data_IF_434640301842
#
_entry.id   IF_434640301842
#
_cell.length_a   1.000
_cell.length_b   1.000
_cell.length_c   1.000
_cell.angle_alpha   90.00
_cell.angle_beta   90.00
_cell.angle_gamma   90.00
#
_symmetry.space_group_name_H-M   'P 1'
#
loop_
_entity.id
_entity.type
_entity.pdbx_description
1 polymer ?
#
# COMPACT_ATOMS: atom_id res chain seq x y z
N UNK A 1 10.48 16.56 -3.66
CA UNK A 1 10.23 16.47 -2.39
C UNK A 1 11.87 16.86 -1.77
N UNK A 2 11.71 17.64 -0.73
CA UNK A 2 12.50 17.92 0.00
C UNK A 2 13.33 17.23 1.04
N UNK A 3 14.76 17.81 0.87
CA UNK A 3 15.61 17.00 1.93
C UNK A 3 15.48 16.78 3.74
N UNK A 4 14.65 18.22 3.81
CA UNK A 4 14.50 18.23 5.33
C UNK A 4 12.70 17.69 5.79
N UNK A 5 12.42 16.66 4.60
CA UNK A 5 11.35 15.91 5.32
C UNK A 5 11.82 14.40 5.05
N UNK A 6 12.95 14.39 4.35
CA UNK A 6 13.52 12.83 4.24
C UNK A 6 14.45 12.72 5.69
N UNK A 7 15.04 13.90 6.37
CA UNK A 7 16.05 14.24 7.62
C UNK A 7 14.59 13.70 8.57
N UNK A 8 13.55 14.63 8.97
CA UNK A 8 12.82 14.42 9.56
C UNK A 8 12.16 13.09 9.66
N UNK A 9 11.69 11.93 8.90
CA UNK A 9 11.47 11.19 8.69
C UNK A 9 12.34 9.98 9.54
N UNK A 10 13.66 10.35 9.13
CA UNK A 10 14.67 9.07 9.27
C UNK A 10 15.54 9.88 10.63
N UNK A 11 15.24 10.83 11.19
CA UNK A 11 15.76 11.19 13.04
C UNK A 11 14.69 11.38 13.91
N UNK A 12 13.63 11.60 13.13
CA UNK A 12 12.41 12.20 14.44
C UNK A 12 11.49 11.38 14.43
N UNK A 13 11.12 11.22 15.92
CA UNK A 13 9.73 10.52 16.23
C UNK A 13 8.69 11.17 15.74
N UNK A 14 7.87 10.73 15.66
CA UNK A 14 6.34 11.14 15.11
C UNK A 14 5.06 10.59 16.29
N UNK A 15 4.73 11.06 17.15
CA UNK A 15 3.98 10.51 18.04
C UNK A 15 4.45 9.27 18.57
N UNK A 16 3.96 7.93 18.54
CA UNK A 16 4.16 6.93 18.68
C UNK A 16 5.15 6.09 18.04
N UNK A 17 5.27 6.09 17.07
CA UNK A 17 5.81 6.21 15.59
C UNK A 17 7.43 6.11 16.14
N UNK A 18 8.46 5.01 16.35
CA UNK A 18 10.17 5.67 15.89
C UNK A 18 10.20 5.89 14.45
N UNK A 19 11.28 6.83 13.96
CA UNK A 19 11.77 7.07 13.23
C UNK A 19 11.80 6.04 12.37
N UNK A 20 11.51 6.29 10.62
CA UNK A 20 11.81 5.19 9.52
C UNK A 20 13.27 4.90 9.53
N UNK A 21 13.50 3.80 8.85
CA UNK A 21 14.55 3.23 8.99
C UNK A 21 15.57 3.50 7.58
N UNK A 22 15.25 4.75 7.25
CA UNK A 22 15.93 5.20 6.30
C UNK A 22 17.68 5.13 6.20
N UNK A 23 18.24 4.85 5.38
CA UNK A 23 19.71 4.25 5.60
C UNK A 23 20.65 5.01 4.95
N UNK A 24 19.55 6.22 4.40
CA UNK A 24 21.13 7.32 3.75
C UNK A 24 21.25 7.58 4.31
N UNK A 25 22.24 8.48 4.09
CA UNK A 25 23.43 9.66 5.10
C UNK A 25 22.99 10.72 4.57
N UNK A 26 23.31 11.75 5.23
CA UNK A 26 22.97 12.88 4.89
C UNK A 26 23.74 14.13 3.31
N UNK A 27 24.46 13.67 3.15
CA UNK A 27 25.08 13.52 2.06
C UNK A 27 24.55 13.01 0.83
N UNK A 28 23.61 11.85 1.23
CA UNK A 28 22.98 11.01 0.42
C UNK A 28 21.52 11.59 0.44
N UNK A 29 21.04 12.05 1.31
CA UNK A 29 19.76 12.42 1.07
C UNK A 29 19.99 13.93 0.03
N UNK A 30 20.86 14.68 0.28
CA UNK A 30 21.16 16.10 -0.56
C UNK A 30 21.43 15.68 -2.20
N UNK A 31 22.30 14.77 -1.94
CA UNK A 31 22.67 13.90 -3.84
C UNK A 31 21.02 13.71 -3.80
N UNK A 32 20.18 12.85 -3.38
CA UNK A 32 19.31 12.29 -4.16
C UNK A 32 18.21 13.50 -4.49
N UNK A 33 18.30 14.37 -3.62
CA UNK A 33 17.01 15.40 -3.68
C UNK A 33 17.48 16.79 -4.59
N UNK A 34 18.76 16.62 -4.99
CA UNK A 34 19.34 17.97 -5.92
C UNK A 34 19.38 17.31 -7.34
N UNK A 35 18.77 16.27 -7.60
CA UNK A 35 18.83 15.96 -9.00
C UNK A 35 18.26 14.80 -9.51
N UNK A 36 17.97 14.23 -10.64
CA UNK A 36 17.60 13.42 -11.07
C UNK A 36 18.87 12.06 -11.43
N UNK A 37 18.62 10.83 -10.94
CA UNK A 37 19.80 9.65 -11.36
C UNK A 37 19.34 8.76 -12.17
N UNK A 38 19.76 8.55 -13.01
CA UNK A 38 19.70 7.99 -14.51
C UNK A 38 19.48 6.24 -13.68
N UNK A 39 18.75 5.68 -13.89
CA UNK A 39 18.20 4.24 -13.35
C UNK A 39 18.62 3.20 -14.55
N UNK A 40 19.06 2.24 -14.25
CA UNK A 40 19.51 0.93 -15.34
C UNK A 40 18.02 -0.06 -14.49
N UNK A 41 17.35 -0.74 -15.58
CA UNK A 41 16.16 -1.50 -14.84
C UNK A 41 16.84 -2.89 -14.51
N UNK A 42 16.54 -3.44 -13.69
CA UNK A 42 17.06 -4.63 -12.76
C UNK A 42 15.87 -5.53 -12.00
N UNK A 43 16.56 -6.90 -11.86
CA UNK A 43 15.22 -7.02 -11.02
C UNK A 43 15.81 -6.30 -9.25
N UNK A 44 15.09 -6.35 -8.77
CA UNK A 44 15.42 -6.06 -7.09
C UNK A 44 14.78 -7.26 -6.19
N UNK A 45 16.03 -8.10 -5.32
CA UNK A 45 15.76 -8.71 -4.34
C UNK A 45 15.39 -8.70 -3.02
N UNK A 46 14.68 -8.88 -2.46
CA UNK A 46 14.48 -8.78 -0.70
C UNK A 46 14.41 -9.67 0.25
N UNK A 47 15.11 -10.20 0.49
CA UNK A 47 15.32 -11.95 1.91
C UNK A 47 14.09 -10.96 2.87
N UNK A 48 13.38 -12.56 3.19
CA UNK A 48 12.25 -12.96 3.93
C UNK A 48 12.63 -13.54 4.92
N UNK A 49 13.48 -12.31 6.32
CA UNK A 49 14.01 -13.42 7.52
C UNK A 49 12.58 -14.09 8.17
N UNK A 50 11.88 -15.61 7.71
CA UNK A 50 11.06 -15.96 8.93
C UNK A 50 11.32 -16.52 10.26
N UNK A 51 12.20 -16.64 10.38
CA UNK A 51 12.37 -16.80 11.59
C UNK A 51 13.04 -15.84 12.69
N UNK A 52 13.35 -14.67 12.43
CA UNK A 52 13.28 -13.56 12.49
C UNK A 52 11.76 -12.81 12.76
N UNK A 53 11.15 -13.52 11.80
CA UNK A 53 9.84 -12.80 11.64
C UNK A 53 8.68 -13.21 12.55
N UNK A 54 8.70 -14.74 12.86
CA UNK A 54 7.95 -15.53 14.03
C UNK A 54 8.81 -14.73 15.45
N UNK A 55 9.45 -14.46 15.55
CA UNK A 55 10.15 -13.91 16.82
C UNK A 55 9.42 -12.22 17.35
N UNK A 56 9.32 -11.63 15.96
CA UNK A 56 8.78 -10.25 16.37
C UNK A 56 7.62 -10.37 16.37
N UNK A 57 6.56 -10.97 16.01
CA UNK A 57 5.11 -11.28 15.51
C UNK A 57 4.49 -12.05 16.91
N UNK A 58 5.69 -13.03 17.57
CA UNK A 58 5.33 -13.78 18.59
C UNK A 58 4.83 -12.92 19.64
N UNK A 59 5.31 -11.34 19.65
CA UNK A 59 4.96 -10.90 20.82
C UNK A 59 5.96 -10.49 21.93
N UNK A 60 7.02 -11.10 21.73
CA UNK A 60 8.06 -11.97 22.86
C UNK A 60 9.08 -9.74 22.67
N UNK A 61 9.05 -9.01 23.91
CA UNK A 61 9.75 -7.70 23.68
C UNK A 61 10.95 -8.07 23.40
N UNK A 62 11.68 -8.90 23.66
CA UNK A 62 13.28 -9.33 23.42
C UNK A 62 13.43 -9.27 21.97
N UNK A 63 12.53 -9.17 20.88
CA UNK A 63 13.00 -8.53 19.71
C UNK A 63 13.00 -7.44 19.93
N UNK A 64 12.70 -6.40 20.34
CA UNK A 64 13.04 -4.97 20.13
C UNK A 64 14.70 -4.34 20.91
N UNK A 65 15.11 -5.52 21.40
CA UNK A 65 16.24 -5.48 21.83
C UNK A 65 17.68 -6.07 20.54
N UNK A 66 16.95 -7.01 20.03
CA UNK A 66 17.89 -7.59 18.95
C UNK A 66 17.44 -6.74 17.64
N UNK A 67 17.20 -5.99 17.14
CA UNK A 67 16.65 -4.75 16.28
C UNK A 67 17.40 -3.84 16.10
N UNK A 68 18.21 -3.15 17.66
CA UNK A 68 19.06 -1.75 17.92
C UNK A 68 17.60 -1.56 18.42
N UNK A 69 16.23 -1.82 18.41
CA UNK A 69 15.68 -0.45 19.26
C UNK A 69 15.73 -0.25 20.62
N UNK A 70 16.30 0.67 21.32
CA UNK A 70 16.36 0.69 22.91
C UNK A 70 15.07 0.75 23.09
N UNK A 71 14.58 -0.09 24.48
CA UNK A 71 13.39 0.20 24.66
C UNK A 71 12.94 1.34 25.36
N UNK A 72 12.85 2.69 24.94
CA UNK A 72 12.25 3.63 24.87
C UNK A 72 10.87 4.16 25.48
N UNK A 73 9.94 4.17 26.64
CA UNK A 73 8.87 4.21 26.73
C UNK A 73 7.87 3.27 26.71
N UNK A 74 6.79 2.84 27.37
CA UNK A 74 5.75 2.07 27.60
C UNK A 74 4.91 2.28 25.79
N UNK A 75 4.99 2.06 24.93
CA UNK A 75 4.33 1.83 23.47
C UNK A 75 3.96 0.72 23.30
N UNK A 76 2.69 0.44 24.06
CA UNK A 76 2.21 -1.15 23.20
C UNK A 76 2.09 -0.80 21.68
N UNK A 77 3.50 -1.45 20.81
CA UNK A 77 3.08 -1.66 19.55
C UNK A 77 2.00 -2.34 19.06
N UNK A 78 1.18 -1.75 18.77
CA UNK A 78 0.17 -2.48 18.03
C UNK A 78 0.23 -4.20 17.50
N UNK A 79 0.22 -5.25 17.81
CA UNK A 79 0.81 -6.56 17.64
C UNK A 79 -0.12 -7.19 16.39
N UNK A 80 -1.38 -6.44 16.57
CA UNK A 80 -2.70 -7.17 15.87
C UNK A 80 -2.43 -6.55 14.33
N UNK A 81 -2.28 -7.18 13.03
CA UNK A 81 -2.06 -6.74 11.60
C UNK A 81 -1.10 -6.36 11.39
N UNK A 82 -0.20 -5.99 12.03
CA UNK A 82 1.44 -6.25 12.06
C UNK A 82 2.19 -7.45 10.87
N UNK A 83 1.54 -8.72 11.49
CA UNK A 83 1.53 -10.18 11.23
C UNK A 83 1.72 -10.50 9.96
N UNK A 84 1.20 -9.54 8.82
CA UNK A 84 0.58 -10.03 7.96
C UNK A 84 -0.67 -10.28 7.88
N UNK A 85 -1.61 -10.79 9.13
CA UNK A 85 -2.75 -11.92 9.24
C UNK A 85 -2.70 -13.08 8.40
N UNK A 86 -1.44 -13.51 8.05
CA UNK A 86 -1.12 -14.48 7.23
C UNK A 86 -0.19 -15.51 8.22
N UNK A 87 -0.25 -17.09 8.04
CA UNK A 87 0.95 -17.77 8.60
C UNK A 87 2.32 -16.97 7.83
N UNK A 88 3.54 -16.93 8.93
CA UNK A 88 5.10 -16.24 8.59
C UNK A 88 5.19 -17.49 7.91
N UNK A 89 5.01 -19.06 7.96
CA UNK A 89 5.44 -19.64 6.77
C UNK A 89 5.00 -19.67 5.64
N UNK A 90 3.81 -19.23 5.26
CA UNK A 90 3.01 -18.81 3.95
C UNK A 90 3.56 -18.20 3.22
N UNK A 91 5.31 -16.82 3.90
CA UNK A 91 5.22 -16.02 2.93
C UNK A 91 6.37 -16.86 1.87
N UNK A 92 7.02 -15.86 0.70
CA UNK A 92 7.59 -16.36 0.11
C UNK A 92 9.29 -15.97 0.96
N UNK A 93 10.35 -16.80 0.52
CA UNK A 93 11.54 -16.28 1.07
C UNK A 93 12.60 -15.57 0.49
N UNK A 94 11.92 -14.80 -0.54
CA UNK A 94 12.45 -13.42 -1.42
C UNK A 94 11.26 -12.83 -2.08
N UNK A 95 11.48 -11.45 -1.80
CA UNK A 95 10.11 -10.37 -2.38
C UNK A 95 10.97 -9.97 -3.51
N UNK A 96 11.08 -10.40 -5.36
CA UNK A 96 11.84 -10.38 -6.06
C UNK A 96 10.96 -9.58 -7.36
N UNK A 97 11.02 -8.86 -7.60
CA UNK A 97 10.49 -8.16 -8.88
C UNK A 97 11.76 -7.11 -10.24
N UNK A 98 11.39 -6.80 -11.19
CA UNK A 98 11.64 -6.37 -11.89
C UNK A 98 11.63 -4.51 -11.64
N UNK A 99 12.77 -3.82 -11.89
CA UNK A 99 11.81 -2.35 -11.43
C UNK A 99 13.01 -1.75 -12.70
N UNK A 100 11.96 -1.65 -13.55
CA UNK A 100 12.13 -0.49 -14.60
C UNK A 100 12.62 0.82 -14.55
N UNK A 101 12.09 1.81 -13.56
CA UNK A 101 12.35 2.75 -13.15
C UNK A 101 11.27 3.82 -14.12
N UNK A 102 11.50 4.94 -14.20
CA UNK A 102 10.90 5.94 -14.66
C UNK A 102 11.18 6.06 -16.87
N UNK A 103 10.72 6.70 -17.66
CA UNK A 103 11.22 6.71 -18.98
C UNK A 103 11.58 8.06 -18.73
N UNK A 104 12.71 8.73 -19.42
CA UNK A 104 12.86 9.60 -19.54
C UNK A 104 12.78 9.78 -20.86
N UNK A 105 13.36 8.96 -21.65
CA UNK A 105 13.48 9.13 -23.35
C UNK A 105 13.94 7.98 -24.23
N UNK A 106 14.54 8.68 -24.86
CA UNK A 106 15.59 7.77 -25.72
C UNK A 106 16.58 8.57 -25.87
N UNK A 107 17.89 7.59 -25.96
CA UNK A 107 19.40 8.33 -26.17
C UNK A 107 19.31 8.34 -27.85
N UNK A 108 20.60 8.74 -28.62
CA UNK A 108 21.19 8.99 -29.94
C UNK A 108 21.09 7.57 -30.75
N UNK A 109 20.90 6.07 -29.83
CA UNK A 109 21.17 4.80 -30.86
C UNK A 109 19.30 4.47 -30.64
N UNK A 110 18.57 4.85 -30.16
CA UNK A 110 17.30 4.79 -29.76
C UNK A 110 16.88 3.88 -28.76
N UNK A 111 18.03 3.51 -27.44
CA UNK A 111 17.76 2.46 -26.09
C UNK A 111 16.87 3.90 -25.32
N UNK A 112 15.97 3.21 -24.72
CA UNK A 112 15.40 3.68 -23.48
C UNK A 112 15.88 3.95 -22.77
N UNK A 113 15.98 5.63 -22.20
CA UNK A 113 16.80 5.87 -21.04
C UNK A 113 15.99 5.96 -19.73
N UNK A 114 16.28 5.51 -18.33
CA UNK A 114 15.10 5.59 -17.61
C UNK A 114 15.81 6.27 -16.09
N UNK A 115 15.19 6.65 -15.18
CA UNK A 115 15.34 7.09 -13.84
C UNK A 115 14.62 7.10 -12.86
N UNK A 116 15.13 7.22 -11.47
CA UNK A 116 14.35 7.39 -10.39
C UNK A 116 13.86 8.44 -9.51
N UNK A 117 12.87 9.09 -9.44
CA UNK A 117 12.92 10.47 -8.57
C UNK A 117 13.00 10.27 -7.37
N UNK A 118 13.05 10.86 -6.36
CA UNK A 118 13.73 10.84 -5.03
C UNK A 118 12.83 9.77 -4.15
N UNK A 119 10.96 9.81 -4.57
CA UNK A 119 9.83 8.71 -3.94
C UNK A 119 10.39 7.72 -4.07
N UNK A 120 10.95 7.47 -5.55
CA UNK A 120 10.94 5.91 -5.88
C UNK A 120 12.34 5.39 -4.67
N UNK A 121 13.07 6.14 -4.77
CA UNK A 121 14.33 5.76 -4.15
C UNK A 121 14.10 5.13 -2.29
N UNK A 122 13.04 6.44 -2.05
CA UNK A 122 13.02 5.88 -0.33
C UNK A 122 12.48 5.10 -0.13
N UNK A 123 11.50 4.76 -1.07
CA UNK A 123 10.51 3.56 -1.10
C UNK A 123 11.04 2.06 -1.54
N UNK A 124 12.02 2.08 -1.98
CA UNK A 124 13.48 1.34 -2.36
C UNK A 124 13.97 1.19 -0.88
N UNK A 125 14.46 2.23 -0.37
CA UNK A 125 15.30 2.13 1.01
C UNK A 125 14.32 1.68 1.72
N UNK A 126 13.14 1.84 2.23
CA UNK A 126 12.83 2.04 2.88
C UNK A 126 12.38 -0.14 2.74
N UNK A 127 11.83 -0.43 1.58
CA UNK A 127 11.69 -2.13 1.51
C UNK A 127 12.88 -2.63 1.95
N UNK A 128 14.07 -2.23 1.81
CA UNK A 128 15.72 -2.91 2.23
C UNK A 128 15.84 -2.81 3.43
N UNK A 129 15.35 -2.09 4.25
CA UNK A 129 16.53 -1.74 5.74
C UNK A 129 15.05 -2.26 6.68
N UNK A 130 13.64 -2.36 6.03
CA UNK A 130 12.50 -2.64 7.06
C UNK A 130 12.39 -3.95 7.70
N UNK A 131 13.23 -5.16 6.92
CA UNK A 131 13.15 -6.28 7.04
C UNK A 131 11.65 -6.55 7.84
N UNK A 132 10.49 -6.41 6.83
CA UNK A 132 9.01 -6.77 6.99
C UNK A 132 8.36 -6.15 8.76
N UNK A 133 9.08 -5.40 9.43
CA UNK A 133 8.43 -5.24 10.40
C UNK A 133 7.85 -4.55 10.55
N UNK A 134 7.81 -3.25 9.48
CA UNK A 134 6.56 -2.19 9.58
C UNK A 134 5.74 -2.14 8.66
N UNK A 135 4.50 -2.49 8.21
CA UNK A 135 3.72 -2.71 7.16
C UNK A 135 4.14 -1.26 6.04
N UNK A 136 3.95 -2.06 4.79
CA UNK A 136 4.55 -0.61 3.94
C UNK A 136 3.26 -1.14 2.90
N UNK A 137 2.52 0.77 2.73
CA UNK A 137 1.46 0.63 1.97
C UNK A 137 1.56 2.01 1.23
N UNK A 138 0.74 1.58 -0.18
CA UNK A 138 0.89 2.14 -1.29
C UNK A 138 -1.10 2.65 -1.20
N UNK A 139 -1.32 3.75 -1.41
CA UNK A 139 -2.33 4.32 -1.78
C UNK A 139 -2.95 3.63 -2.54
N UNK A 140 -4.12 3.43 -3.21
CA UNK A 140 -4.48 2.40 -4.32
C UNK A 140 -4.65 3.66 -5.22
N UNK A 141 -4.87 4.75 -5.66
CA UNK A 141 -4.97 5.46 -6.55
C UNK A 141 -3.62 6.48 -6.87
N UNK A 142 -2.16 5.81 -6.26
CA UNK A 142 -1.15 6.30 -6.94
C UNK A 142 -0.92 5.75 -8.65
N UNK A 143 -0.35 6.10 -9.24
CA UNK A 143 -0.15 5.61 -10.88
C UNK A 143 0.73 3.86 -10.51
N UNK A 144 0.70 3.08 -11.29
CA UNK A 144 1.39 2.25 -12.00
C UNK A 144 2.49 2.28 -11.83
N UNK A 145 3.19 3.25 -12.27
CA UNK A 145 4.76 3.83 -12.15
C UNK A 145 4.86 3.87 -10.59
N UNK A 146 4.09 4.71 -9.91
CA UNK A 146 5.07 5.03 -8.30
C UNK A 146 4.47 3.93 -7.51
N UNK A 147 4.13 2.46 -8.25
CA UNK A 147 4.04 1.16 -7.25
C UNK A 147 5.17 0.82 -7.53
N UNK A 148 6.19 0.90 -8.27
CA UNK A 148 7.21 0.44 -8.81
C UNK A 148 7.43 -1.06 -9.46
N UNK A 149 6.50 -1.33 -9.96
CA UNK A 149 6.23 -2.48 -10.05
C UNK A 149 6.12 -4.06 -8.71
N UNK A 150 5.44 -3.06 -7.89
CA UNK A 150 5.40 -4.73 -6.48
C UNK A 150 4.13 -5.07 -7.04
N UNK A 151 2.98 -4.69 -7.98
CA UNK A 151 1.35 -5.02 -7.95
C UNK A 151 1.34 -6.82 -7.49
N UNK A 152 2.29 -7.65 -8.10
CA UNK A 152 1.91 -8.79 -7.47
C UNK A 152 2.29 -8.99 -6.46
N UNK A 153 2.64 -8.36 -5.19
CA UNK A 153 3.05 -8.06 -4.03
C UNK A 153 2.09 -7.59 -3.39
N UNK A 154 1.03 -6.88 -3.89
CA UNK A 154 -0.22 -5.99 -3.69
C UNK A 154 -1.18 -7.09 -2.83
N UNK A 155 -1.91 -6.54 -1.47
CA UNK A 155 -3.15 -7.17 -1.04
C UNK A 155 -3.90 -5.88 -0.71
N UNK A 156 -5.47 -5.84 -1.15
CA UNK A 156 -6.01 -4.64 -0.99
C UNK A 156 -6.12 -5.24 0.64
N UNK A 157 -6.04 -3.44 1.24
CA UNK A 157 -6.80 -3.34 2.36
C UNK A 157 -7.41 -2.19 2.92
N UNK A 158 -8.96 -2.05 2.46
CA UNK A 158 -9.89 -0.98 2.44
C UNK A 158 -9.17 0.18 1.00
N UNK A 159 -8.43 1.05 1.46
CA UNK A 159 -8.30 2.39 0.21
C UNK A 159 -6.66 1.83 0.29
N UNK A 160 -6.21 0.88 0.58
CA UNK A 160 -4.57 1.34 0.58
C UNK A 160 -4.19 -0.62 -0.13
N UNK A 161 -3.01 -0.26 -0.84
CA UNK A 161 -2.42 -2.07 -0.82
C UNK A 161 -1.25 -2.30 0.14
N UNK A 162 -1.40 -3.30 0.63
CA UNK A 162 -0.32 -3.57 1.45
C UNK A 162 0.78 -4.01 0.48
N UNK A 163 2.23 -4.27 0.99
CA UNK A 163 3.12 -4.99 0.39
C UNK A 163 3.38 -5.91 1.57
N UNK A 164 3.21 -7.40 0.69
CA UNK A 164 2.87 -8.25 1.81
C UNK A 164 4.16 -9.42 1.08
N UNK A 165 5.23 -10.10 1.67
CA UNK A 165 5.99 -10.89 1.12
C UNK A 165 5.59 -12.00 0.14
N UNK A 166 4.60 -12.25 -0.27
CA UNK A 166 4.02 -13.15 -0.76
C UNK A 166 3.56 -12.98 -2.53
N UNK A 167 4.08 -13.37 -3.33
CA UNK A 167 3.90 -13.42 -4.81
C UNK A 167 1.99 -14.20 -5.05
N UNK A 168 1.39 -12.65 -5.22
CA UNK A 168 -0.12 -13.19 -5.14
C UNK A 168 -0.38 -13.14 -7.16
N UNK A 169 0.57 -13.05 -7.76
CA UNK A 169 0.69 -13.18 -9.61
C UNK A 169 0.09 -11.43 -9.44
N UNK A 170 0.42 -11.50 -11.08
CA UNK A 170 -0.36 -10.54 -11.76
C UNK A 170 -1.65 -10.28 -12.58
N UNK A 171 -2.51 -11.10 -11.60
CA UNK A 171 -4.17 -11.15 -11.98
C UNK A 171 -4.58 -9.67 -12.87
N UNK A 172 -5.89 -9.99 -13.74
CA UNK A 172 -6.41 -8.71 -14.04
C UNK A 172 -6.98 -7.51 -12.82
N UNK A 173 -6.72 -8.48 -11.71
CA UNK A 173 -7.92 -7.90 -10.55
C UNK A 173 -6.87 -7.85 -9.48
N UNK A 174 -6.46 -7.13 -8.52
CA UNK A 174 -5.76 -6.54 -7.42
C UNK A 174 -5.88 -7.91 -6.24
N UNK A 175 -5.26 -8.21 -5.86
CA UNK A 175 -5.87 -9.52 -5.11
C UNK A 175 -6.19 -9.19 -3.71
N UNK A 176 -7.67 -9.98 -3.06
CA UNK A 176 -8.08 -9.50 -1.81
C UNK A 176 -8.42 -10.61 -1.29
N UNK A 177 -8.06 -10.23 -0.19
CA UNK A 177 -8.75 -11.54 1.42
C UNK A 177 -9.55 -11.16 1.62
N UNK A 178 -10.65 -11.65 1.79
CA UNK A 178 -12.36 -11.24 2.11
C UNK A 178 -12.17 -11.15 3.49
N UNK A 179 -11.43 -11.73 3.93
CA UNK A 179 -11.86 -11.50 5.69
C UNK A 179 -11.48 -9.94 6.16
N UNK A 180 -9.71 -9.97 5.13
CA UNK A 180 -9.37 -8.49 5.98
C UNK A 180 -9.92 -7.15 5.40
N UNK A 181 -10.57 -7.46 3.78
CA UNK A 181 -11.45 -6.48 3.40
C UNK A 181 -12.32 -6.28 3.96
N UNK A 182 -13.61 -7.32 4.09
CA UNK A 182 -14.31 -7.30 5.24
C UNK A 182 -14.32 -6.12 6.11
N UNK A 183 -13.45 -6.11 7.08
CA UNK A 183 -12.97 -5.95 8.37
C UNK A 183 -12.64 -4.29 7.92
N UNK A 184 -11.46 -4.01 7.56
CA UNK A 184 -11.64 -2.79 6.75
C UNK A 184 -12.18 -2.27 6.52
N UNK A 185 -12.86 -2.13 5.37
CA UNK A 185 -14.19 -1.55 5.13
C UNK A 185 -15.65 -0.99 6.22
N UNK A 186 -15.60 -1.93 7.01
CA UNK A 186 -16.39 -1.80 8.40
C UNK A 186 -15.85 -0.97 9.05
N UNK A 187 -14.92 -0.58 9.33
CA UNK A 187 -14.33 0.37 9.86
C UNK A 187 -14.29 1.69 9.56
N UNK A 188 -14.73 2.05 8.15
CA UNK A 188 -14.61 3.33 7.68
C UNK A 188 -16.01 3.78 8.16
N UNK A 189 -15.73 5.34 8.34
CA UNK A 189 -17.06 5.96 8.59
C UNK A 189 -17.45 6.81 7.69
N UNK A 190 -18.43 6.51 6.51
CA UNK A 190 -19.34 7.77 5.78
C UNK A 190 -19.86 8.44 6.69
N UNK A 191 -19.69 9.82 6.14
CA UNK A 191 -20.19 10.73 7.51
C UNK A 191 -21.40 12.10 6.67
N UNK A 192 -22.82 11.75 6.45
CA UNK A 192 -23.40 12.77 5.65
C UNK A 192 -23.45 12.36 4.48
N UNK A 193 -22.80 10.81 3.44
CA UNK A 193 -22.23 10.87 2.00
C UNK A 193 -24.05 10.07 1.67
N UNK A 194 -24.87 9.89 2.47
CA UNK A 194 -25.86 9.57 2.46
C UNK A 194 -27.15 10.12 2.12
N UNK A 195 -26.55 11.51 2.92
CA UNK A 195 -27.25 12.55 3.03
C UNK A 195 -27.85 13.48 1.51
N UNK A 196 -28.98 12.81 1.33
CA UNK A 196 -29.65 13.87 0.35
C UNK A 196 -29.54 15.60 -0.24
N UNK A 197 -29.94 16.17 1.11
CA UNK A 197 -29.33 17.54 1.37
C UNK A 197 -28.18 18.36 1.52
N UNK A 198 -27.10 17.46 1.70
CA UNK A 198 -25.83 18.00 1.85
C UNK A 198 -25.47 17.98 0.43
N UNK A 199 -24.71 19.08 -0.28
CA UNK A 199 -23.89 19.80 -1.42
C UNK A 199 -22.96 18.65 -1.82
N UNK A 200 -22.25 18.49 -2.44
CA UNK A 200 -21.28 17.29 -2.76
C UNK A 200 -20.50 18.34 -4.51
N UNK A 201 -19.39 19.24 -4.10
CA UNK A 201 -18.65 19.40 -5.60
C UNK A 201 -18.47 18.48 -6.12
N UNK A 202 -18.09 18.31 -7.34
CA UNK A 202 -17.55 17.58 -8.97
C UNK A 202 -16.32 16.71 -8.32
N UNK A 203 -15.50 17.62 -7.27
CA UNK A 203 -14.24 16.79 -6.53
C UNK A 203 -14.61 15.54 -5.94
N UNK A 204 -15.33 16.10 -5.04
CA UNK A 204 -15.90 15.10 -4.01
C UNK A 204 -16.71 14.02 -4.43
N UNK A 205 -18.14 14.21 -5.43
CA UNK A 205 -18.66 13.36 -6.33
C UNK A 205 -17.81 12.09 -6.60
N UNK A 206 -16.49 13.22 -7.75
CA UNK A 206 -15.58 11.52 -8.24
C UNK A 206 -15.12 11.16 -7.19
N UNK A 207 -14.39 11.83 -5.61
CA UNK A 207 -13.46 10.84 -5.05
C UNK A 207 -14.34 9.66 -4.44
N UNK A 208 -15.82 10.22 -4.11
CA UNK A 208 -17.01 9.28 -3.84
C UNK A 208 -16.76 8.01 -4.60
N UNK A 209 -16.82 8.05 -5.98
CA UNK A 209 -17.01 6.49 -7.17
C UNK A 209 -15.69 5.47 -6.72
N UNK A 210 -14.44 6.36 -6.15
CA UNK A 210 -13.37 5.54 -5.56
C UNK A 210 -13.84 4.44 -4.53
N UNK A 211 -14.69 4.36 -3.82
CA UNK A 211 -15.16 4.07 -2.89
C UNK A 211 -15.70 2.84 -3.31
N UNK A 212 -17.38 3.12 -3.80
CA UNK A 212 -17.85 2.03 -5.08
C UNK A 212 -16.87 1.10 -5.33
N UNK A 213 -15.33 0.96 -5.54
CA UNK A 213 -14.73 0.18 -6.57
C UNK A 213 -14.40 -0.81 -5.53
N UNK A 214 -14.24 -0.40 -4.11
CA UNK A 214 -13.72 -1.16 -3.37
C UNK A 214 -15.16 -2.41 -2.74
N UNK A 215 -16.23 -1.88 -2.44
CA UNK A 215 -17.35 -2.44 -2.84
C UNK A 215 -17.73 -3.79 -3.96
N UNK A 216 -17.38 -3.18 -4.65
CA UNK A 216 -17.51 -4.13 -5.79
C UNK A 216 -16.28 -5.44 -6.17
N UNK A 217 -15.00 -4.71 -5.94
CA UNK A 217 -13.94 -5.74 -5.85
C UNK A 217 -14.22 -6.69 -4.60
N UNK A 218 -14.87 -6.42 -3.67
CA UNK A 218 -14.75 -7.42 -2.30
C UNK A 218 -16.07 -8.19 -2.81
N UNK A 219 -17.83 -7.67 -3.93
CA UNK A 219 -18.37 -8.46 -4.01
C UNK A 219 -18.22 -9.44 -5.30
N UNK A 220 -17.26 -8.82 -6.22
CA UNK A 220 -16.57 -9.80 -7.08
C UNK A 220 -15.44 -11.09 -6.09
N UNK A 221 -15.32 -10.86 -5.59
CA UNK A 221 -14.60 -11.52 -4.75
C UNK A 221 -15.42 -13.11 -4.16
N UNK A 222 -16.15 -12.41 -3.66
CA UNK A 222 -17.30 -13.31 -2.96
C UNK A 222 -18.09 -13.80 -4.13
N UNK A 223 -18.25 -13.60 -5.21
CA UNK A 223 -18.50 -13.84 -6.86
C UNK A 223 -18.02 -15.29 -6.75
N UNK A 224 -17.08 -14.67 -6.65
CA UNK A 224 -15.66 -16.07 -7.03
C UNK A 224 -15.39 -16.85 -6.34
N UNK A 225 -15.62 -17.10 -5.03
CA UNK A 225 -15.74 -17.62 -3.94
C UNK A 225 -17.18 -18.47 -4.29
N UNK A 226 -18.28 -18.24 -4.93
CA UNK A 226 -19.07 -19.17 -4.80
C UNK A 226 -20.41 -18.53 -3.73
N UNK A 227 -20.31 -17.46 -3.26
CA UNK A 227 -21.25 -16.61 -2.40
C UNK A 227 -21.73 -15.28 -2.65
N UNK A 228 -22.46 -16.08 -3.66
CA UNK A 228 -23.50 -14.54 -4.06
C UNK A 228 -24.23 -14.03 -3.12
N UNK A 229 -24.84 -14.73 -2.15
CA UNK A 229 -25.29 -13.72 -1.01
C UNK A 229 -24.33 -12.52 -0.83
N UNK A 230 -23.58 -12.78 -0.01
CA UNK A 230 -21.99 -12.15 0.46
C UNK A 230 -22.19 -11.13 -0.67
N UNK A 231 -21.87 -11.52 -2.09
CA UNK A 231 -21.75 -10.52 -2.88
C UNK A 231 -22.82 -9.32 -2.87
N UNK A 232 -23.72 -10.17 -2.72
CA UNK A 232 -25.41 -9.06 -3.29
C UNK A 232 -25.27 -7.88 -1.87
N UNK A 233 -25.05 -8.32 -0.54
CA UNK A 233 -24.87 -8.13 0.55
C UNK A 233 -24.12 -6.82 0.54
N UNK A 234 -22.81 -6.85 -0.37
CA UNK A 234 -21.43 -6.07 -0.20
C UNK A 234 -21.99 -4.59 -1.31
N UNK A 235 -22.37 -5.10 -2.63
CA UNK A 235 -22.97 -4.20 -3.34
C UNK A 235 -24.13 -3.32 -2.77
N UNK A 236 -25.05 -4.32 -1.92
CA UNK A 236 -25.88 -3.25 -1.45
C UNK A 236 -25.50 -2.25 -0.18
N UNK A 237 -24.99 -2.72 0.61
CA UNK A 237 -23.93 -2.15 1.67
C UNK A 237 -23.36 -0.63 1.02
N UNK A 238 -22.74 -0.87 0.00
CA UNK A 238 -21.99 0.22 -0.63
C UNK A 238 -22.83 1.06 -1.08
N UNK A 239 -23.97 0.69 -1.71
CA UNK A 239 -24.98 1.61 -2.05
C UNK A 239 -25.49 2.43 -1.10
N UNK A 240 -25.69 2.12 -0.15
CA UNK A 240 -26.74 2.83 1.31
C UNK A 240 -25.55 3.36 1.50
N UNK A 241 -24.39 3.23 1.68
CA UNK A 241 -23.54 4.42 2.99
C UNK A 241 -22.80 4.91 1.48
N UNK A 242 -22.44 4.94 0.28
CA UNK A 242 -22.87 6.37 -1.11
C UNK A 242 -23.16 5.66 -1.95
N UNK A 243 -25.07 6.30 -1.82
CA UNK A 243 -25.20 6.17 -2.71
C UNK A 243 -25.32 7.01 -4.38
N UNK A 244 -25.99 6.31 -4.77
CA UNK A 244 -25.41 7.02 -6.85
C UNK A 244 -26.45 8.23 -6.50
N UNK A 245 -26.13 9.35 -6.78
CA UNK A 245 -27.05 10.73 -6.60
C UNK A 245 -27.29 11.17 -8.33
N UNK A 246 -28.52 11.66 -8.54
CA UNK A 246 -28.91 11.99 -9.80
C UNK A 246 -28.09 12.80 -11.04
N UNK A 247 -27.03 13.91 -9.94
CA UNK A 247 -26.05 14.50 -10.49
C UNK A 247 -24.93 13.69 -10.69
N UNK A 248 -24.47 12.77 -10.63
CA UNK A 248 -23.51 11.80 -11.05
C UNK A 248 -23.70 11.62 -12.25
N UNK A 249 -22.19 11.61 -12.94
CA UNK A 249 -21.80 11.46 -14.43
C UNK A 249 -21.27 10.00 -14.86
N UNK A 250 -21.32 9.52 -13.94
CA UNK A 250 -20.27 8.13 -14.34
C UNK A 250 -21.43 7.07 -14.41
N UNK A 251 -21.70 6.86 -15.38
CA UNK A 251 -22.90 5.82 -15.85
C UNK A 251 -22.27 4.35 -15.41
N UNK A 252 -20.79 4.04 -16.10
CA UNK A 252 -19.86 3.00 -15.99
C UNK A 252 -20.16 2.20 -14.53
N UNK A 253 -19.78 2.83 -13.31
CA UNK A 253 -20.37 2.35 -12.00
C UNK A 253 -21.71 1.82 -11.72
N UNK A 254 -22.66 2.66 -12.51
CA UNK A 254 -23.92 2.20 -11.92
C UNK A 254 -24.23 0.86 -12.89
N UNK A 255 -23.75 0.62 -13.84
CA UNK A 255 -23.74 -0.16 -14.89
C UNK A 255 -23.15 -1.73 -14.00
N UNK A 256 -22.10 -1.21 -13.15
CA UNK A 256 -21.64 -2.36 -12.93
C UNK A 256 -21.87 -2.48 -11.42
N UNK A 257 -22.94 -1.92 -11.02
CA UNK A 257 -23.79 -2.73 -9.61
C UNK A 257 -25.19 -2.80 -10.05
N UNK A 258 -25.72 -3.02 -11.46
CA UNK A 258 -26.45 -3.56 -11.62
C UNK A 258 -26.52 -4.71 -12.18
#
# INVERSE_FOLDING_TARGET
NTDWYIKQLRDQWSHESAPLPISLSDEEVERVTSGITQWQPRNIDISVDKDMLKEAFSGDPQYKEKIGVKPDTSLAILQNGIDFEMPVDSLDDVVSWRLNGRLYGQDQQGNNVYYLQVQDRLILDILQTNNWLRPVYFANTVSSTSQLGLRKYFRTEGKAYRVVPKDFGTGREDYIDVDIMTDRLKRFQFREWDNPDVYFDENIRRMLSNYRFNFMGLAQKYRELGMPDSAAYWLKWGEERVPFRPDETNESIKLLYA
#
